data_IF_017448724712
#
_entry.id   IF_017448724712
#
_cell.length_a   1.000
_cell.length_b   1.000
_cell.length_c   1.000
_cell.angle_alpha   90.00
_cell.angle_beta   90.00
_cell.angle_gamma   90.00
#
_symmetry.space_group_name_H-M   'P 1'
#
loop_
_entity.id
_entity.type
_entity.pdbx_description
1 polymer ?
#
# COMPACT_ATOMS: atom_id res chain seq x y z
N UNK A 1 -35.67 -1.36 -7.41
CA UNK A 1 -35.38 -1.01 -5.76
C UNK A 1 -34.08 -0.94 -5.78
N UNK A 2 -33.64 0.25 -5.56
CA UNK A 2 -32.39 0.87 -5.22
C UNK A 2 -32.04 0.52 -3.96
N UNK A 3 -31.19 -0.39 -3.54
CA UNK A 3 -31.03 -0.83 -2.68
C UNK A 3 -30.28 0.36 -1.39
N UNK A 4 -30.77 0.08 0.04
CA UNK A 4 -30.45 1.72 0.61
C UNK A 4 -28.86 1.58 1.05
N UNK A 5 -28.37 2.87 0.51
CA UNK A 5 -26.64 2.71 0.93
C UNK A 5 -26.93 2.72 2.04
N UNK A 6 -25.94 1.44 2.92
CA UNK A 6 -25.92 2.21 4.72
C UNK A 6 -25.11 3.51 4.53
N UNK A 7 -26.05 3.96 5.55
CA UNK A 7 -25.28 5.04 5.87
C UNK A 7 -24.27 4.92 6.87
N UNK A 8 -22.79 5.21 6.15
CA UNK A 8 -21.55 4.87 6.85
C UNK A 8 -21.61 6.20 7.57
N UNK A 9 -21.64 6.21 9.55
CA UNK A 9 -21.59 7.21 10.38
C UNK A 9 -20.05 7.19 10.72
N UNK A 10 -19.43 8.12 10.17
CA UNK A 10 -17.90 8.06 10.19
C UNK A 10 -17.05 8.75 12.04
N UNK A 11 -18.17 9.24 12.62
CA UNK A 11 -18.29 9.76 14.17
C UNK A 11 -18.55 9.04 14.74
N UNK A 12 -18.35 7.29 15.22
CA UNK A 12 -18.96 7.15 15.85
C UNK A 12 -17.43 6.91 17.11
N UNK A 13 -18.37 6.90 18.81
CA UNK A 13 -16.82 6.89 19.72
C UNK A 13 -16.49 5.49 19.56
N UNK A 14 -17.44 3.96 19.39
CA UNK A 14 -17.16 2.69 18.97
C UNK A 14 -16.45 2.66 18.07
N UNK A 15 -14.99 1.87 17.93
CA UNK A 15 -14.59 1.26 16.48
C UNK A 15 -15.52 0.29 16.17
N UNK A 16 -15.42 0.47 14.52
CA UNK A 16 -16.31 -0.20 13.72
C UNK A 16 -15.54 -1.68 13.95
N UNK A 17 -16.14 -2.73 13.94
CA UNK A 17 -15.24 -4.34 14.03
C UNK A 17 -16.63 -4.87 13.42
N UNK A 18 -15.84 -5.60 12.55
CA UNK A 18 -16.21 -6.86 11.38
C UNK A 18 -15.96 -8.40 11.67
N UNK A 19 -15.52 -8.23 12.60
CA UNK A 19 -15.31 -9.81 13.32
C UNK A 19 -14.91 -9.72 15.09
N UNK A 20 -15.92 -10.36 15.59
CA UNK A 20 -16.67 -10.53 16.72
C UNK A 20 -14.85 -10.98 17.67
N UNK A 21 -15.14 -11.54 18.83
CA UNK A 21 -13.89 -11.74 19.82
C UNK A 21 -13.75 -13.50 19.40
N UNK A 22 -15.21 -13.76 19.17
CA UNK A 22 -14.93 -15.74 19.00
C UNK A 22 -14.33 -15.78 17.50
N UNK A 23 -14.16 -14.31 16.59
CA UNK A 23 -13.95 -15.17 15.21
C UNK A 23 -15.64 -14.91 14.50
N UNK A 24 -16.99 -14.53 15.07
CA UNK A 24 -17.32 -14.86 14.02
C UNK A 24 -17.98 -13.21 13.61
N UNK A 25 -18.47 -13.26 11.80
CA UNK A 25 -18.62 -12.39 11.25
C UNK A 25 -20.00 -10.96 11.65
N UNK A 26 -19.84 -10.13 12.12
CA UNK A 26 -20.33 -9.05 12.53
C UNK A 26 -20.84 -8.53 11.55
N UNK A 27 -20.26 -8.16 10.24
CA UNK A 27 -20.81 -7.14 8.93
C UNK A 27 -21.91 -7.17 8.83
N UNK A 28 -22.56 -6.43 8.31
CA UNK A 28 -24.41 -6.67 7.85
C UNK A 28 -24.30 -7.13 6.32
N UNK A 29 -22.89 -7.43 5.77
CA UNK A 29 -23.21 -7.70 4.17
C UNK A 29 -22.28 -9.01 4.16
N UNK A 30 -22.35 -9.70 3.19
CA UNK A 30 -21.52 -11.00 3.35
C UNK A 30 -20.57 -10.97 2.67
N UNK A 31 -19.65 -12.15 4.10
CA UNK A 31 -18.26 -12.10 3.36
C UNK A 31 -18.26 -13.31 1.98
N UNK A 32 -18.01 -12.84 1.02
CA UNK A 32 -18.16 -13.80 0.01
C UNK A 32 -16.08 -13.70 -0.22
N UNK A 33 -15.74 -14.40 0.57
CA UNK A 33 -14.29 -14.87 0.30
C UNK A 33 -14.19 -16.44 0.51
N UNK A 34 -13.59 -17.28 -0.31
CA UNK A 34 -13.22 -18.29 -0.31
C UNK A 34 -12.15 -18.61 0.54
N UNK A 35 -12.08 -19.76 1.51
CA UNK A 35 -11.31 -20.29 2.38
C UNK A 35 -9.88 -19.99 2.10
N UNK A 36 -9.57 -20.99 0.70
CA UNK A 36 -8.23 -20.25 0.51
C UNK A 36 -7.54 -18.68 -0.06
N UNK A 37 -8.66 -17.99 -0.75
CA UNK A 37 -8.23 -16.83 -0.71
C UNK A 37 -8.26 -15.85 0.69
N UNK A 38 -8.99 -16.13 1.59
CA UNK A 38 -8.63 -15.98 3.05
C UNK A 38 -7.09 -16.86 3.78
N UNK A 39 -6.84 -17.48 3.65
CA UNK A 39 -5.70 -18.10 4.09
C UNK A 39 -4.40 -17.42 3.09
N UNK A 40 -4.54 -17.37 1.69
CA UNK A 40 -3.32 -16.58 1.11
C UNK A 40 -3.41 -15.40 1.85
N UNK A 41 -4.50 -14.55 2.00
CA UNK A 41 -4.22 -13.18 2.68
C UNK A 41 -3.59 -12.89 4.10
N UNK A 42 -3.76 -14.20 5.15
CA UNK A 42 -3.57 -14.07 5.94
C UNK A 42 -1.86 -14.42 6.19
N UNK A 43 -1.91 -15.28 5.24
CA UNK A 43 -0.02 -15.76 5.14
C UNK A 43 0.47 -14.18 4.50
N UNK A 44 0.35 -13.23 3.89
CA UNK A 44 0.52 -12.36 2.76
C UNK A 44 1.10 -11.39 4.28
N UNK A 45 0.24 -11.08 5.25
CA UNK A 45 0.13 -10.00 6.33
C UNK A 45 1.05 -11.16 7.45
N UNK A 46 1.03 -12.15 7.51
CA UNK A 46 2.21 -12.67 8.71
C UNK A 46 3.53 -12.59 7.68
N UNK A 47 3.76 -12.61 6.66
CA UNK A 47 5.39 -12.22 5.92
C UNK A 47 5.30 -10.88 5.35
N UNK A 48 4.27 -9.91 5.60
CA UNK A 48 4.49 -8.45 5.78
C UNK A 48 5.19 -7.95 7.08
N UNK A 49 4.49 -8.56 7.92
CA UNK A 49 4.83 -8.77 9.29
C UNK A 49 6.24 -9.00 9.97
N UNK A 50 6.09 -10.21 9.45
CA UNK A 50 7.67 -11.03 9.58
C UNK A 50 8.82 -10.17 8.81
N UNK A 51 8.82 -9.27 7.44
CA UNK A 51 9.55 -8.46 7.56
C UNK A 51 9.89 -7.25 8.08
N UNK A 52 8.97 -7.00 8.61
CA UNK A 52 9.14 -5.46 9.21
C UNK A 52 9.94 -5.93 10.45
N UNK A 53 9.71 -6.87 10.91
CA UNK A 53 10.34 -7.65 12.00
C UNK A 53 11.69 -7.62 12.05
N UNK A 54 11.80 -8.20 10.62
CA UNK A 54 13.49 -8.79 10.17
C UNK A 54 13.80 -7.12 9.08
N UNK A 55 13.33 -6.13 9.21
CA UNK A 55 13.90 -5.24 8.87
C UNK A 55 14.24 -4.73 10.30
N UNK A 56 13.79 -4.01 11.15
CA UNK A 56 14.11 -3.92 12.85
C UNK A 56 15.03 -4.31 13.38
N UNK A 57 15.63 -5.50 13.12
CA UNK A 57 16.73 -6.30 13.55
C UNK A 57 17.95 -5.79 12.78
N UNK A 58 18.08 -5.62 11.66
CA UNK A 58 18.62 -4.93 10.49
C UNK A 58 19.13 -3.39 11.06
N UNK A 59 18.34 -2.78 11.34
CA UNK A 59 18.96 -1.13 11.78
C UNK A 59 19.31 -1.58 13.16
N UNK A 60 18.60 -2.62 14.07
CA UNK A 60 19.67 -2.64 15.53
C UNK A 60 20.87 -2.85 15.55
N UNK A 61 21.57 -3.76 14.67
CA UNK A 61 22.59 -4.27 13.92
C UNK A 61 22.97 -3.53 13.33
N UNK A 62 23.05 -2.31 12.71
CA UNK A 62 23.73 -1.40 12.51
C UNK A 62 24.12 -1.94 10.20
N UNK A 63 23.37 -2.56 10.21
CA UNK A 63 23.26 -3.05 8.84
C UNK A 63 22.47 -2.50 7.73
N UNK A 64 21.66 -1.11 8.46
CA UNK A 64 20.74 -0.15 7.47
C UNK A 64 20.87 0.96 8.32
N UNK A 65 20.45 2.12 8.03
CA UNK A 65 20.16 3.41 8.40
C UNK A 65 18.84 3.74 8.43
N UNK A 66 17.94 3.32 8.15
CA UNK A 66 16.87 3.84 8.11
C UNK A 66 15.58 2.59 7.51
N UNK A 67 14.40 2.68 8.61
CA UNK A 67 13.33 1.89 8.82
C UNK A 67 12.20 2.60 9.26
N UNK A 68 11.05 2.52 8.30
CA UNK A 68 9.80 2.65 9.00
C UNK A 68 8.48 2.16 9.60
N UNK A 69 8.31 1.54 10.50
CA UNK A 69 8.10 0.04 10.94
C UNK A 69 6.06 0.64 10.60
N UNK A 70 6.18 -0.70 10.21
CA UNK A 70 4.42 -0.73 9.07
C UNK A 70 3.73 -1.43 10.14
N UNK A 71 3.97 -2.30 11.21
CA UNK A 71 3.35 -2.81 12.37
C UNK A 71 1.66 -2.05 12.57
N UNK A 72 1.04 -3.00 11.95
CA UNK A 72 0.05 -2.94 12.11
C UNK A 72 -1.12 -2.40 11.16
N UNK A 73 -0.46 -2.24 9.77
CA UNK A 73 -0.73 -1.74 8.70
C UNK A 73 -0.85 -3.25 7.54
N UNK A 74 -0.78 -4.13 8.18
CA UNK A 74 -0.80 -5.63 6.80
C UNK A 74 -2.01 -5.54 6.43
N UNK A 75 -3.16 -5.21 7.02
CA UNK A 75 -4.51 -5.90 6.57
C UNK A 75 -4.76 -5.08 5.35
N UNK A 76 -4.67 -3.76 5.84
CA UNK A 76 -5.01 -2.70 4.38
C UNK A 76 -4.14 -2.62 3.80
N UNK A 77 -2.89 -2.72 3.54
CA UNK A 77 -1.86 -3.28 2.64
C UNK A 77 -1.89 -4.15 2.05
N UNK A 78 -2.14 -5.66 2.34
CA UNK A 78 -2.49 -6.73 1.71
C UNK A 78 -4.12 -6.99 1.10
N UNK A 79 -5.17 -6.14 1.58
CA UNK A 79 -6.46 -5.88 0.83
C UNK A 79 -6.27 -5.10 -0.46
N UNK A 80 -5.81 -4.05 -0.49
CA UNK A 80 -5.14 -3.03 -1.77
C UNK A 80 -4.24 -4.32 -2.47
N UNK A 81 -3.24 -4.72 -2.67
CA UNK A 81 -2.35 -5.92 -3.04
C UNK A 81 -3.51 -6.62 -3.94
N UNK A 82 -4.66 -7.66 -2.89
CA UNK A 82 -5.54 -8.40 -3.66
C UNK A 82 -6.77 -7.81 -4.42
N UNK A 83 -6.79 -6.44 -4.44
CA UNK A 83 -7.87 -5.44 -5.32
C UNK A 83 -7.44 -4.93 -6.38
N UNK A 84 -6.28 -5.07 -6.87
CA UNK A 84 -5.62 -4.22 -8.13
C UNK A 84 -5.03 -5.36 -9.04
N UNK A 85 -4.74 -5.00 -9.96
CA UNK A 85 -3.64 -6.15 -11.41
C UNK A 85 -2.58 -5.65 -11.04
N UNK A 86 -1.51 -6.62 -10.63
CA UNK A 86 -0.26 -6.16 -10.28
C UNK A 86 0.37 -6.09 -12.01
N UNK A 87 1.31 -5.47 -12.19
CA UNK A 87 1.50 -5.19 -13.55
C UNK A 87 0.55 -4.43 -14.39
N UNK A 88 -0.63 -4.38 -14.35
CA UNK A 88 -1.56 -3.76 -15.30
C UNK A 88 -1.97 -2.23 -14.29
N UNK A 89 -2.31 -2.32 -13.53
CA UNK A 89 -2.52 -1.66 -12.27
C UNK A 89 -1.33 -0.42 -11.94
N UNK A 90 -1.25 1.09 -11.26
CA UNK A 90 -0.48 1.54 -10.65
C UNK A 90 -0.67 1.71 -9.26
N UNK A 91 0.59 1.63 -8.67
CA UNK A 91 0.49 2.11 -7.42
C UNK A 91 1.49 3.20 -7.11
N UNK A 92 1.53 4.21 -6.50
CA UNK A 92 2.17 5.47 -6.21
C UNK A 92 2.27 5.30 -4.39
N UNK A 93 2.94 4.05 -3.43
CA UNK A 93 3.62 4.46 -2.30
C UNK A 93 3.92 5.09 -1.79
N UNK A 94 3.39 4.86 -0.25
CA UNK A 94 4.76 5.69 0.35
C UNK A 94 5.36 4.82 1.42
N UNK A 95 6.44 5.06 1.96
CA UNK A 95 7.91 4.08 2.76
C UNK A 95 7.38 2.91 3.77
N UNK A 96 5.84 3.69 4.09
CA UNK A 96 5.72 2.21 4.51
C UNK A 96 4.59 0.55 4.22
N UNK A 97 4.98 1.19 2.94
CA UNK A 97 4.31 -0.26 2.07
C UNK A 97 4.90 -1.12 1.54
N UNK A 98 6.02 -1.19 2.53
CA UNK A 98 6.61 -2.48 1.96
C UNK A 98 5.78 -3.91 2.27
N UNK A 99 5.08 -4.04 3.20
CA UNK A 99 4.30 -4.90 2.90
C UNK A 99 3.18 -5.14 1.96
N UNK A 100 2.66 -3.72 1.15
CA UNK A 100 2.00 -4.51 0.14
C UNK A 100 3.23 -3.89 -1.28
N UNK A 101 4.43 -3.74 -1.41
CA UNK A 101 5.42 -4.13 -2.04
C UNK A 101 5.32 -5.66 -2.65
N UNK A 102 5.62 -6.43 -0.82
CA UNK A 102 6.02 -8.20 -0.91
C UNK A 102 4.22 -8.91 -1.44
N UNK A 103 3.38 -8.15 -1.25
CA UNK A 103 2.27 -9.28 -1.26
C UNK A 103 1.75 -8.90 -3.09
N UNK A 104 2.15 -7.82 -3.60
CA UNK A 104 2.33 -7.45 -4.99
C UNK A 104 3.13 -8.30 -5.92
N UNK A 105 3.99 -8.79 -5.36
CA UNK A 105 4.89 -9.74 -5.34
C UNK A 105 6.69 -9.31 -5.87
N UNK A 106 7.00 -8.31 -5.26
CA UNK A 106 8.34 -7.64 -5.63
C UNK A 106 9.28 -8.65 -4.50
N UNK A 107 9.84 -9.41 -5.38
CA UNK A 107 10.73 -10.84 -4.45
C UNK A 107 11.64 -10.07 -3.55
N UNK A 108 11.47 -11.01 -2.10
CA UNK A 108 12.05 -10.52 -0.67
C UNK A 108 13.14 -10.14 -0.86
N UNK A 109 14.08 -11.06 -1.88
CA UNK A 109 15.66 -10.84 -2.40
C UNK A 109 15.88 -9.72 -3.30
N UNK A 110 14.94 -8.99 -3.16
CA UNK A 110 15.13 -7.56 -3.98
C UNK A 110 14.52 -6.34 -3.31
N UNK A 111 14.05 -6.90 -2.11
CA UNK A 111 13.51 -5.81 -1.31
C UNK A 111 14.64 -5.81 0.08
N UNK A 112 15.34 -6.99 0.17
CA UNK A 112 16.63 -7.21 0.98
C UNK A 112 17.33 -6.75 0.32
N UNK A 113 17.82 -6.69 -0.93
CA UNK A 113 18.54 -5.86 -1.94
C UNK A 113 18.38 -4.49 -2.03
N UNK A 114 17.56 -4.25 -1.86
CA UNK A 114 17.50 -2.36 -1.84
C UNK A 114 17.40 -2.15 -0.30
N UNK A 115 16.83 -2.59 0.57
CA UNK A 115 17.38 -2.37 1.97
C UNK A 115 18.70 -2.32 2.69
N UNK A 116 19.71 -3.11 1.50
CA UNK A 116 21.35 -3.33 2.37
C UNK A 116 21.70 -2.93 1.12
N UNK A 117 21.98 -1.95 -0.06
CA UNK A 117 21.67 -1.24 -1.25
C UNK A 117 23.04 -2.51 -1.79
N UNK A 118 22.21 -3.87 -2.07
CA UNK A 118 23.19 -4.94 -2.72
C UNK A 118 23.23 -4.63 -4.23
N UNK A 119 24.09 -5.92 -4.76
CA UNK A 119 23.50 -6.20 -5.89
C UNK A 119 22.01 -6.50 -6.87
N UNK A 120 21.40 -6.96 -5.45
CA UNK A 120 19.90 -7.37 -5.78
C UNK A 120 19.28 -6.23 -5.94
N UNK A 121 19.19 -4.72 -5.29
CA UNK A 121 18.78 -3.59 -5.68
C UNK A 121 18.09 -3.04 -7.44
N UNK A 122 17.28 -3.61 -7.46
CA UNK A 122 17.21 -2.84 -9.20
C UNK A 122 17.24 -1.49 -8.85
N UNK A 123 16.84 -0.85 -8.23
CA UNK A 123 17.68 0.91 -7.90
C UNK A 123 19.14 1.23 -7.89
N UNK A 124 20.17 -0.10 -7.82
CA UNK A 124 21.03 -0.38 -8.11
C UNK A 124 21.77 1.06 -6.89
N UNK A 125 21.18 1.12 -5.47
CA UNK A 125 22.09 1.69 -4.53
C UNK A 125 21.41 2.89 -4.54
N UNK A 126 20.53 4.14 -5.15
CA UNK A 126 20.35 5.09 -5.77
C UNK A 126 19.29 5.42 -4.31
N UNK A 127 18.42 5.02 -3.95
CA UNK A 127 17.70 5.25 -3.35
C UNK A 127 17.85 4.77 -1.58
N UNK A 128 17.46 5.35 -0.49
CA UNK A 128 17.51 5.13 0.51
C UNK A 128 16.53 3.80 1.13
N UNK A 129 16.98 3.08 1.95
CA UNK A 129 16.60 1.86 2.38
C UNK A 129 15.22 1.95 2.65
N UNK A 130 14.04 1.25 2.22
CA UNK A 130 12.63 0.99 2.30
C UNK A 130 11.97 2.00 1.21
N UNK A 131 12.57 2.15 -0.06
CA UNK A 131 12.46 2.97 -0.98
C UNK A 131 12.69 1.85 -2.58
N UNK A 132 11.79 1.20 -2.37
CA UNK A 132 11.31 -0.02 -3.48
C UNK A 132 10.95 0.77 -4.72
N UNK A 133 11.32 0.33 -5.82
CA UNK A 133 10.45 0.63 -7.01
C UNK A 133 10.55 -0.79 -7.82
N UNK A 134 9.10 -0.71 -8.78
CA UNK A 134 9.22 -1.89 -10.21
C UNK A 134 8.45 -1.76 -11.00
N UNK A 135 9.28 -1.70 -11.94
CA UNK A 135 8.86 -1.39 -13.17
C UNK A 135 8.24 -2.56 -14.01
N UNK A 136 8.37 -3.65 -13.37
CA UNK A 136 6.98 -4.75 -13.98
C UNK A 136 5.99 -4.74 -13.28
N UNK A 137 5.74 -4.32 -12.07
CA UNK A 137 4.91 -4.27 -11.27
C UNK A 137 3.98 -3.03 -11.63
N UNK A 138 4.55 -2.02 -12.26
CA UNK A 138 3.75 -0.38 -11.92
C UNK A 138 3.95 -0.21 -10.90
N UNK A 139 4.87 -0.48 -9.96
CA UNK A 139 5.23 -0.15 -8.66
C UNK A 139 5.82 1.26 -8.32
N UNK A 140 5.58 2.38 -8.18
CA UNK A 140 6.39 3.56 -8.46
C UNK A 140 7.26 3.40 -7.37
N UNK A 141 8.82 4.01 -7.93
CA UNK A 141 9.93 4.18 -6.60
C UNK A 141 9.16 4.98 -5.37
N UNK A 142 9.11 4.78 -4.41
CA UNK A 142 9.14 5.46 -3.09
C UNK A 142 9.73 6.61 -3.58
N UNK A 143 9.36 7.71 -2.60
CA UNK A 143 10.13 8.89 -2.06
C UNK A 143 9.79 8.89 -1.25
N UNK A 144 10.89 9.67 -0.55
CA UNK A 144 10.80 9.87 1.03
C UNK A 144 9.81 11.54 1.29
N UNK A 145 10.09 12.51 0.61
CA UNK A 145 9.40 13.52 1.01
C UNK A 145 8.07 13.38 0.96
N UNK A 146 7.04 13.78 2.18
CA UNK A 146 5.62 13.60 2.32
C UNK A 146 5.10 13.89 1.24
N UNK A 147 3.72 13.31 0.83
CA UNK A 147 3.06 13.72 -0.05
C UNK A 147 3.63 13.95 -1.28
N UNK A 148 4.57 13.72 -1.87
CA UNK A 148 4.93 14.16 -3.27
C UNK A 148 5.06 13.52 -4.14
N UNK A 149 4.40 12.26 -3.97
CA UNK A 149 4.14 11.23 -4.93
C UNK A 149 2.24 11.48 -5.31
N UNK A 150 1.56 12.31 -4.47
CA UNK A 150 0.23 12.25 -4.66
C UNK A 150 -0.01 12.91 -6.10
N UNK A 151 0.85 14.25 -6.24
CA UNK A 151 1.29 14.57 -7.73
C UNK A 151 0.55 13.97 -8.42
N UNK A 152 2.01 13.68 -8.72
CA UNK A 152 2.47 12.31 -9.70
C UNK A 152 1.06 10.80 -10.22
N UNK A 153 0.69 10.88 -9.18
CA UNK A 153 -0.53 9.60 -8.84
C UNK A 153 -1.91 10.33 -9.68
N UNK A 154 -2.40 11.34 -9.39
CA UNK A 154 -3.43 12.23 -9.79
C UNK A 154 -2.99 12.01 -10.99
N UNK A 155 -1.64 12.84 -11.77
CA UNK A 155 -1.38 12.72 -13.07
C UNK A 155 -1.23 11.31 -14.00
N UNK A 156 -0.89 10.40 -13.44
CA UNK A 156 -1.17 8.88 -14.12
C UNK A 156 -2.81 8.64 -14.27
N UNK A 157 -3.60 9.06 -13.63
CA UNK A 157 -4.84 8.80 -13.55
C UNK A 157 -5.39 9.37 -14.32
N UNK A 158 -5.12 10.72 -14.46
CA UNK A 158 -5.66 11.34 -15.63
C UNK A 158 -4.95 11.09 -17.23
N UNK A 159 -3.95 10.50 -17.20
CA UNK A 159 -3.47 10.01 -18.34
C UNK A 159 -4.35 8.71 -18.94
N UNK A 160 -4.52 7.86 -17.97
CA UNK A 160 -4.86 6.88 -17.82
C UNK A 160 -6.44 7.17 -18.09
N UNK A 161 -7.02 7.55 -17.78
CA UNK A 161 -8.83 8.13 -18.27
C UNK A 161 -8.71 8.60 -19.62
N UNK A 162 -7.74 9.54 -20.04
CA UNK A 162 -7.60 10.56 -21.35
C UNK A 162 -7.18 9.05 -22.53
N UNK A 163 -6.22 8.05 -22.30
CA UNK A 163 -6.22 7.15 -22.77
C UNK A 163 -7.26 5.78 -22.62
N UNK A 164 -7.92 6.47 -21.82
CA UNK A 164 -9.40 4.98 -21.84
C UNK A 164 -8.63 3.28 -21.38
N UNK A 165 -7.39 3.19 -20.74
CA UNK A 165 -6.46 2.10 -20.62
C UNK A 165 -7.72 1.30 -19.36
N UNK A 166 -8.54 1.86 -18.54
CA UNK A 166 -9.37 0.86 -17.51
C UNK A 166 -8.66 0.59 -17.04
N UNK A 167 -6.92 1.02 -16.65
CA UNK A 167 -6.26 1.38 -15.63
C UNK A 167 -6.63 1.60 -13.94
N UNK A 168 -6.38 1.73 -13.18
CA UNK A 168 -6.58 2.51 -12.11
C UNK A 168 -4.95 3.09 -11.35
N UNK A 169 -4.79 4.10 -10.55
CA UNK A 169 -3.85 4.50 -10.05
C UNK A 169 -4.13 4.39 -8.49
N UNK A 170 -3.46 3.88 -7.82
CA UNK A 170 -3.84 3.93 -6.48
C UNK A 170 -2.68 4.23 -5.67
N UNK A 171 -3.12 5.35 -4.79
CA UNK A 171 -1.81 6.44 -3.98
C UNK A 171 -2.10 6.09 -2.69
N UNK A 172 -0.89 5.82 -2.14
CA UNK A 172 -1.26 5.39 -0.29
C UNK A 172 -0.23 6.48 0.49
N UNK A 173 -0.53 7.00 1.19
CA UNK A 173 -0.14 7.81 2.53
C UNK A 173 -0.34 8.20 3.60
N UNK A 174 0.16 8.84 5.11
CA UNK A 174 -0.14 8.46 6.38
C UNK A 174 -1.46 9.94 6.30
N UNK A 175 -1.47 9.88 7.63
CA UNK A 175 -2.73 10.93 7.91
C UNK A 175 -1.79 12.45 7.68
N UNK A 176 -0.84 12.44 8.24
CA UNK A 176 0.50 13.56 8.42
C UNK A 176 0.59 13.95 7.13
N UNK A 177 0.45 13.67 5.76
CA UNK A 177 0.64 14.09 4.67
C UNK A 177 -0.53 14.94 4.22
N UNK A 178 -1.72 14.69 4.89
CA UNK A 178 -3.01 15.67 4.59
C UNK A 178 -2.64 16.96 4.72
N UNK A 179 -1.86 17.25 5.40
CA UNK A 179 -1.31 18.55 5.83
C UNK A 179 -0.29 19.34 4.95
N UNK A 180 0.06 18.33 3.81
CA UNK A 180 0.89 19.07 3.03
C UNK A 180 0.39 19.51 1.60
N UNK A 181 1.11 20.46 1.01
CA UNK A 181 0.51 21.12 -0.08
C UNK A 181 0.30 20.32 -1.43
N UNK A 182 1.63 19.41 -1.93
CA UNK A 182 1.09 18.49 -2.79
C UNK A 182 0.10 17.34 -2.26
N UNK A 183 -0.37 17.20 -1.42
CA UNK A 183 -1.78 16.31 -0.96
C UNK A 183 -2.77 16.90 -1.25
N UNK A 184 -2.83 18.17 -0.97
CA UNK A 184 -3.85 19.02 -1.48
C UNK A 184 -4.24 19.20 -2.92
N UNK A 185 -3.11 19.70 -3.42
CA UNK A 185 -2.92 19.82 -4.85
C UNK A 185 -3.44 18.77 -5.47
N UNK A 186 -2.93 17.76 -5.67
CA UNK A 186 -2.79 16.17 -6.15
C UNK A 186 -4.64 15.92 -6.12
N UNK A 187 -4.94 15.97 -4.67
CA UNK A 187 -6.08 15.03 -4.88
C UNK A 187 -7.49 16.54 -5.17
N UNK A 188 -7.45 17.81 -5.03
CA UNK A 188 -7.67 18.52 -5.47
C UNK A 188 -8.27 18.25 -7.39
N UNK A 189 -6.56 18.25 -7.75
CA UNK A 189 -6.79 17.93 -9.47
C UNK A 189 -7.16 16.44 -9.64
N UNK A 190 -7.24 15.72 -8.99
CA UNK A 190 -7.98 14.51 -9.11
C UNK A 190 -9.51 14.53 -9.21
N UNK A 191 -9.69 15.33 -8.37
CA UNK A 191 -11.36 15.27 -7.96
C UNK A 191 -12.04 15.88 -9.22
N UNK A 192 -11.17 17.08 -9.21
CA UNK A 192 -11.82 18.43 -10.39
C UNK A 192 -11.70 17.67 -11.92
N UNK A 193 -10.92 16.63 -12.06
CA UNK A 193 -11.00 16.13 -13.86
C UNK A 193 -11.45 14.42 -13.01
N UNK A 194 -12.06 14.30 -12.38
CA UNK A 194 -12.85 13.18 -12.29
C UNK A 194 -12.51 11.75 -12.18
#
# INVERSE_FOLDING_TARGET
>A
MVKETHRFEPFTEEPIRLIGEEGEWLGDFPLDLEGEKLRRLYRDMLAARMLDERYTILIRTGKTSFIAPAAGHEAAQVAIAHAIRPGFDWVFPYYRDHGLALALGIPLKELFGQMLATKADPNKGRQMPEHPGSKALNFFTVASPIASHVPPAAGAAISMKLLRTGQVAVCTFGDGATSEGDWYAGINFAAVQG
#
